data_IF_237638094820
#
_entry.id   IF_237638094820
#
_cell.length_a   1.000
_cell.length_b   1.000
_cell.length_c   1.000
_cell.angle_alpha   90.00
_cell.angle_beta   90.00
_cell.angle_gamma   90.00
#
_symmetry.space_group_name_H-M   'P 1'
#
loop_
_entity.id
_entity.type
_entity.pdbx_description
1 polymer ?
#
# COMPACT_ATOMS: atom_id res chain seq x y z
N UNK A 1 20.27 5.57 -1.75
CA UNK A 1 18.50 6.08 -2.27
C UNK A 1 17.67 5.08 -2.69
N UNK A 2 18.33 4.70 -3.66
CA UNK A 2 17.17 3.21 -4.38
C UNK A 2 17.67 1.74 -3.66
N UNK A 3 18.71 1.89 -3.23
CA UNK A 3 18.92 0.87 -2.35
C UNK A 3 17.81 0.71 -0.89
N UNK A 4 17.32 1.64 -0.65
CA UNK A 4 16.58 1.97 0.60
C UNK A 4 15.13 1.43 -0.23
N UNK A 5 14.93 1.77 -0.87
CA UNK A 5 13.68 1.89 -1.99
C UNK A 5 13.25 0.23 -2.47
N UNK A 6 14.64 0.00 -2.78
CA UNK A 6 14.51 -1.72 -3.20
C UNK A 6 13.91 -2.92 -2.15
N UNK A 7 14.62 -1.94 -0.72
CA UNK A 7 14.76 -2.99 0.34
C UNK A 7 13.70 -2.95 0.77
N UNK A 8 13.16 -1.41 0.74
CA UNK A 8 11.77 -1.29 1.25
C UNK A 8 10.55 -2.19 0.50
N UNK A 9 10.82 -2.16 -0.56
CA UNK A 9 9.61 -2.94 -1.62
C UNK A 9 9.70 -4.76 -1.48
N UNK A 10 10.71 -5.08 -1.24
CA UNK A 10 10.83 -6.13 -0.93
C UNK A 10 11.08 -6.76 0.36
N UNK A 11 10.73 -5.80 1.43
CA UNK A 11 9.87 -5.64 2.88
C UNK A 11 8.83 -6.15 2.99
N UNK A 12 8.14 -5.39 1.52
CA UNK A 12 6.71 -5.32 1.75
C UNK A 12 5.67 -6.62 1.13
N UNK A 13 6.72 -7.20 0.24
CA UNK A 13 6.40 -8.34 -0.70
C UNK A 13 5.47 -9.58 0.45
N UNK A 14 5.70 -9.35 1.75
CA UNK A 14 5.44 -10.32 2.61
C UNK A 14 4.93 -9.71 4.24
N UNK A 15 3.83 -10.32 4.45
CA UNK A 15 3.19 -9.73 5.68
C UNK A 15 3.85 -10.36 7.16
N UNK A 16 5.25 -9.71 7.63
CA UNK A 16 5.67 -10.18 8.45
C UNK A 16 6.39 -9.57 9.39
N UNK A 17 6.86 -9.87 10.60
CA UNK A 17 7.40 -9.00 11.62
C UNK A 17 8.30 -8.24 11.29
N UNK A 18 9.24 -8.34 10.37
CA UNK A 18 9.87 -7.61 10.09
C UNK A 18 9.53 -6.30 9.48
N UNK A 19 8.37 -6.08 9.14
CA UNK A 19 7.46 -5.29 8.55
C UNK A 19 7.46 -4.15 9.18
N UNK A 20 6.89 -4.56 10.48
CA UNK A 20 6.81 -3.60 11.73
C UNK A 20 7.67 -2.55 12.15
N UNK A 21 8.79 -3.10 11.23
CA UNK A 21 9.95 -2.05 11.29
C UNK A 21 10.11 -0.67 10.05
N UNK A 22 9.43 -1.00 9.45
CA UNK A 22 9.75 -0.05 7.73
C UNK A 22 8.48 1.23 8.49
N UNK A 23 7.66 1.29 9.35
CA UNK A 23 7.54 2.41 10.12
C UNK A 23 8.13 3.42 10.47
N UNK A 24 9.85 3.35 10.63
CA UNK A 24 10.59 4.40 10.49
C UNK A 24 11.47 4.34 9.28
N UNK A 25 10.86 3.75 8.10
CA UNK A 25 11.45 4.49 6.91
C UNK A 25 11.49 5.83 6.28
N UNK A 26 12.60 6.09 5.84
CA UNK A 26 12.55 7.30 5.43
C UNK A 26 11.69 8.00 4.35
N UNK A 27 10.99 9.45 3.91
CA UNK A 27 10.47 9.64 2.92
C UNK A 27 10.73 9.02 1.88
N UNK A 28 11.85 9.09 1.59
CA UNK A 28 12.05 8.90 0.36
C UNK A 28 12.34 7.36 -0.52
N UNK A 29 12.16 6.27 0.81
CA UNK A 29 11.49 4.89 0.42
C UNK A 29 10.74 4.76 0.59
N UNK A 30 9.65 5.23 1.21
CA UNK A 30 7.75 4.68 1.19
C UNK A 30 7.09 5.95 -0.52
N UNK A 31 8.03 7.29 -0.33
CA UNK A 31 7.28 7.82 -1.72
C UNK A 31 7.79 7.41 -2.57
N UNK A 32 8.95 6.66 -2.76
CA UNK A 32 9.33 6.16 -3.77
C UNK A 32 8.78 4.75 -4.51
N UNK A 33 8.44 4.10 -3.54
CA UNK A 33 7.58 3.20 -3.60
C UNK A 33 6.45 3.27 -3.84
N UNK A 34 5.93 4.42 -3.40
CA UNK A 34 4.31 4.94 -4.14
C UNK A 34 3.91 5.47 -5.11
N UNK A 35 5.53 5.63 -5.84
CA UNK A 35 5.80 6.36 -7.08
C UNK A 35 5.68 5.09 -8.39
N UNK A 36 6.45 4.23 -7.66
CA UNK A 36 6.73 2.68 -8.15
C UNK A 36 5.47 1.88 -8.46
N UNK A 37 4.64 2.04 -7.48
CA UNK A 37 3.32 1.24 -7.39
C UNK A 37 2.39 2.59 -8.57
N UNK A 38 2.57 3.36 -8.44
CA UNK A 38 1.51 4.21 -9.44
C UNK A 38 1.78 4.15 -10.96
N UNK A 39 3.12 4.14 -10.74
CA UNK A 39 3.36 3.58 -12.57
C UNK A 39 2.85 2.55 -12.47
N UNK A 40 2.89 1.71 -11.91
CA UNK A 40 3.02 -0.07 -12.20
C UNK A 40 1.51 -0.06 -12.79
N UNK A 41 0.71 0.55 -11.42
CA UNK A 41 -0.88 0.42 -11.89
C UNK A 41 -1.10 0.95 -13.45
N UNK A 42 -0.74 2.51 -13.23
CA UNK A 42 -0.77 3.24 -14.79
C UNK A 42 -0.64 2.44 -15.82
N UNK A 43 0.71 2.07 -16.30
CA UNK A 43 0.96 0.71 -16.80
C UNK A 43 0.01 -0.30 -17.25
N UNK A 44 -0.36 -0.75 -16.17
CA UNK A 44 -1.80 -1.96 -15.99
C UNK A 44 -2.62 -1.42 -16.97
N UNK A 45 -3.66 -0.36 -15.77
CA UNK A 45 -4.51 0.29 -16.80
C UNK A 45 -4.80 0.70 -18.20
N UNK A 46 -3.54 1.11 -18.62
CA UNK A 46 -3.64 1.84 -19.86
C UNK A 46 -3.12 0.08 -21.01
N UNK A 47 -2.84 -0.68 -20.47
CA UNK A 47 -2.50 -2.23 -21.32
C UNK A 47 -4.30 -3.29 -21.10
N UNK A 48 -5.04 -2.48 -20.20
CA UNK A 48 -6.21 -2.79 -20.46
C UNK A 48 -7.17 -2.03 -21.32
N UNK A 49 -7.35 -0.87 -21.00
CA UNK A 49 -8.21 0.02 -21.46
C UNK A 49 -7.65 0.49 -22.96
N UNK A 50 -6.64 0.34 -23.22
CA UNK A 50 -5.92 0.74 -24.69
C UNK A 50 -6.11 1.42 -24.99
N UNK A 51 -6.31 3.10 -24.58
CA UNK A 51 -6.93 4.54 -24.88
C UNK A 51 -6.83 5.06 -26.43
N UNK A 52 -7.34 5.17 -27.48
CA UNK A 52 -7.04 5.85 -28.49
C UNK A 52 -6.33 7.33 -28.27
N UNK A 53 -6.00 7.48 -27.08
CA UNK A 53 -5.55 8.45 -26.75
C UNK A 53 -3.75 9.05 -26.91
N UNK A 54 -3.42 10.17 -26.85
CA UNK A 54 -2.08 10.50 -26.65
C UNK A 54 -1.39 10.00 -25.59
N UNK A 55 -0.47 9.10 -25.53
CA UNK A 55 -0.04 8.20 -24.37
C UNK A 55 0.92 8.93 -23.52
N UNK A 56 1.35 9.89 -23.46
CA UNK A 56 2.13 10.59 -22.38
C UNK A 56 1.16 11.59 -21.89
N UNK A 57 -0.14 12.02 -22.44
CA UNK A 57 -1.19 12.82 -21.79
C UNK A 57 -2.18 11.92 -21.03
N UNK A 58 -1.95 10.58 -21.49
CA UNK A 58 -2.68 9.43 -20.41
C UNK A 58 -2.28 9.19 -18.69
N UNK A 59 -0.69 8.77 -19.34
CA UNK A 59 0.43 8.36 -18.18
C UNK A 59 0.55 9.79 -17.00
N UNK A 60 -0.06 10.80 -17.61
CA UNK A 60 0.27 12.29 -16.83
C UNK A 60 -1.17 12.15 -16.06
N UNK A 61 -2.46 12.33 -16.83
CA UNK A 61 -3.77 12.69 -16.29
C UNK A 61 -4.08 11.68 -15.31
N UNK A 62 -3.89 10.01 -15.62
CA UNK A 62 -4.23 9.07 -14.80
C UNK A 62 -3.48 9.15 -14.19
N UNK A 63 -2.11 8.67 -14.86
CA UNK A 63 -0.80 8.76 -13.28
C UNK A 63 -1.11 9.44 -11.98
N UNK A 64 -1.97 10.75 -12.28
CA UNK A 64 -1.63 11.55 -11.03
C UNK A 64 -2.81 11.14 -10.59
N UNK A 65 -4.16 11.02 -10.71
CA UNK A 65 -5.56 10.57 -10.51
C UNK A 65 -5.25 9.29 -9.65
N UNK A 66 -4.39 8.19 -10.20
CA UNK A 66 -4.05 6.74 -9.52
C UNK A 66 -3.48 7.12 -8.21
N UNK A 67 -2.24 8.07 -8.18
CA UNK A 67 -1.50 8.63 -7.14
C UNK A 67 -2.49 9.02 -6.25
N UNK A 68 -2.82 9.89 -6.07
CA UNK A 68 -4.17 10.78 -5.14
C UNK A 68 -5.20 9.69 -4.17
N UNK A 69 -5.50 9.14 -5.57
CA UNK A 69 -6.47 7.59 -5.14
C UNK A 69 -5.71 6.72 -4.37
N UNK A 70 -4.30 6.38 -4.57
CA UNK A 70 -4.19 5.70 -3.85
C UNK A 70 -3.22 6.54 -2.24
N UNK A 71 -2.97 7.88 -2.39
CA UNK A 71 -2.41 8.33 -1.17
C UNK A 71 -3.91 8.14 0.08
N UNK A 72 -4.88 8.71 -0.82
CA UNK A 72 -6.33 8.40 -0.27
C UNK A 72 -6.40 6.61 0.33
N UNK A 73 -6.25 6.49 -0.09
CA UNK A 73 -6.37 4.73 0.57
C UNK A 73 -5.28 4.73 1.58
N UNK A 74 -4.16 5.14 0.71
CA UNK A 74 -3.36 4.97 2.33
C UNK A 74 -3.66 5.88 3.62
N UNK A 75 -3.95 6.61 3.46
CA UNK A 75 -4.66 7.57 4.19
C UNK A 75 -5.31 6.85 5.52
N UNK A 76 -6.53 6.07 4.80
CA UNK A 76 -7.63 5.21 5.50
C UNK A 76 -6.71 4.16 6.48
N UNK A 77 -5.97 3.47 5.25
CA UNK A 77 -5.49 2.41 5.79
C UNK A 77 -4.31 2.72 6.96
N UNK A 78 -3.63 3.72 7.14
CA UNK A 78 -2.90 4.36 8.15
C UNK A 78 -3.71 4.46 10.09
N UNK A 79 -4.73 5.53 9.56
CA UNK A 79 -5.92 5.76 10.33
C UNK A 79 -6.76 4.17 10.72
N UNK A 80 -6.57 3.07 9.99
CA UNK A 80 -7.11 1.91 10.58
C UNK A 80 -5.98 1.19 11.22
N UNK A 81 -4.55 1.32 10.99
CA UNK A 81 -3.22 0.57 11.98
C UNK A 81 -3.31 1.14 13.02
N UNK A 82 -3.55 3.00 13.29
CA UNK A 82 -3.31 3.74 14.49
C UNK A 82 -4.63 3.22 14.98
N UNK A 83 -6.24 2.82 14.75
CA UNK A 83 -7.33 2.42 15.62
C UNK A 83 -6.73 0.75 16.29
N UNK A 84 -5.87 0.26 15.09
CA UNK A 84 -6.12 -1.66 15.66
C UNK A 84 -4.81 -1.55 16.55
N UNK A 85 -3.96 -0.80 16.45
CA UNK A 85 -2.83 -0.25 17.30
C UNK A 85 -2.70 0.14 18.85
N UNK A 86 -4.00 1.19 18.77
CA UNK A 86 -4.53 1.46 19.79
C UNK A 86 -5.52 0.77 20.79
N UNK A 87 -6.11 -0.04 20.40
CA UNK A 87 -6.98 -0.78 20.56
C UNK A 87 -6.08 -2.06 21.22
N UNK A 88 -5.27 -2.79 20.11
CA UNK A 88 -4.18 -4.38 20.63
C UNK A 88 -3.01 -4.07 21.39
N UNK A 89 -2.16 -2.80 20.92
CA UNK A 89 -1.06 -3.16 21.63
C UNK A 89 -1.19 -2.33 22.55
N UNK A 90 0.22 -2.66 24.10
CA UNK A 90 0.62 -2.23 25.09
C UNK A 90 1.47 -0.86 24.72
N UNK A 91 2.50 -0.59 23.41
CA UNK A 91 3.01 0.49 23.47
C UNK A 91 2.57 0.69 21.91
N UNK A 92 1.63 1.66 22.52
CA UNK A 92 1.00 2.90 21.67
C UNK A 92 1.38 3.74 20.57
N UNK A 93 3.04 3.97 21.69
CA UNK A 93 3.99 5.49 21.12
C UNK A 93 4.93 4.97 20.21
N UNK A 94 5.11 3.21 20.12
CA UNK A 94 5.92 2.80 19.31
C UNK A 94 5.13 2.88 17.65
N UNK A 95 4.20 3.49 17.46
CA UNK A 95 3.62 2.74 16.55
C UNK A 95 2.88 4.19 16.10
N UNK A 96 3.44 5.21 16.29
CA UNK A 96 2.73 6.84 15.84
C UNK A 96 2.64 6.79 14.52
N UNK A 97 4.03 6.46 13.67
CA UNK A 97 4.48 6.31 12.12
C UNK A 97 3.53 5.22 11.47
N UNK A 98 2.46 5.24 11.47
CA UNK A 98 1.41 4.73 10.61
C UNK A 98 1.76 4.44 9.50
N UNK A 99 1.82 5.65 8.84
CA UNK A 99 2.07 5.80 7.44
C UNK A 99 2.78 5.22 6.38
N UNK A 100 3.82 5.02 7.00
CA UNK A 100 5.28 4.03 5.83
C UNK A 100 5.25 2.95 5.83
N UNK A 101 4.57 2.63 7.03
CA UNK A 101 3.71 0.99 7.64
C UNK A 101 2.71 0.56 6.36
N UNK A 102 1.32 1.51 6.37
CA UNK A 102 0.72 1.66 5.48
C UNK A 102 1.12 1.63 3.87
N UNK A 103 1.54 2.38 3.98
CA UNK A 103 2.48 2.51 2.19
C UNK A 103 2.61 0.94 2.24
N UNK A 104 3.62 0.17 2.60
CA UNK A 104 4.16 -0.63 3.03
C UNK A 104 2.88 -2.29 2.77
N UNK A 105 2.30 -2.27 3.26
CA UNK A 105 1.45 -3.13 3.68
C UNK A 105 0.27 -3.09 2.53
N UNK A 106 0.08 -2.15 1.57
CA UNK A 106 -0.90 -1.47 0.73
C UNK A 106 -0.46 -1.70 -0.66
N UNK A 107 0.91 -1.69 -0.52
CA UNK A 107 1.51 -2.12 -1.55
C UNK A 107 0.89 -3.73 -2.38
N UNK A 108 0.90 -4.73 -2.24
CA UNK A 108 0.74 -5.81 -2.59
C UNK A 108 -0.88 -5.82 -2.69
N UNK A 109 -1.81 -5.48 -1.82
CA UNK A 109 -3.34 -5.93 -1.84
C UNK A 109 -3.55 -5.00 -3.55
N UNK A 110 -2.92 -3.71 -3.00
CA UNK A 110 -3.26 -2.98 -4.18
C UNK A 110 -3.09 -3.23 -5.85
N UNK A 111 -2.03 -4.31 -5.72
CA UNK A 111 -1.87 -4.37 -7.45
C UNK A 111 -2.72 -5.54 -7.21
N UNK A 112 -3.31 -6.77 -6.49
CA UNK A 112 -4.19 -7.47 -6.63
C UNK A 112 -5.23 -6.76 -6.93
N UNK A 113 -6.09 -5.73 -5.85
CA UNK A 113 -7.04 -5.36 -5.82
C UNK A 113 -7.08 -4.78 -7.61
N UNK A 114 -6.61 -4.14 -8.38
CA UNK A 114 -6.44 -4.04 -9.24
C UNK A 114 -6.53 -4.63 -10.45
N UNK A 115 -5.74 -5.40 -10.77
CA UNK A 115 -5.68 -7.20 -11.23
C UNK A 115 -7.22 -7.95 -11.07
N UNK A 116 -7.48 -7.95 -10.18
CA UNK A 116 -9.42 -8.28 -9.84
C UNK A 116 -10.29 -7.95 -10.65
N UNK A 117 -10.07 -6.47 -10.57
CA UNK A 117 -10.81 -5.27 -10.82
C UNK A 117 -10.95 -5.24 -12.23
N UNK A 118 -9.58 -5.18 -12.85
CA UNK A 118 -10.13 -5.73 -14.34
C UNK A 118 -10.44 -6.96 -15.09
N UNK A 119 -10.64 -8.12 -14.13
CA UNK A 119 -10.75 -9.38 -14.50
C UNK A 119 -12.31 -9.12 -14.35
N UNK A 120 -12.75 -8.83 -13.08
CA UNK A 120 -14.31 -9.06 -13.05
C UNK A 120 -14.49 -7.92 -11.51
N UNK A 121 -15.10 -6.93 -11.95
CA UNK A 121 -15.65 -5.75 -10.94
C UNK A 121 -15.94 -6.56 -9.39
N UNK A 122 -16.79 -7.40 -9.83
CA UNK A 122 -17.24 -8.04 -8.22
C UNK A 122 -16.54 -8.59 -7.55
N UNK A 123 -15.28 -9.42 -8.23
CA UNK A 123 -14.20 -9.47 -7.04
C UNK A 123 -13.44 -8.13 -6.24
N UNK A 124 -14.13 -7.23 -6.34
CA UNK A 124 -13.22 -5.86 -5.52
C UNK A 124 -13.12 -6.08 -4.09
N UNK A 125 -14.34 -6.70 -4.01
CA UNK A 125 -14.13 -7.01 -2.46
C UNK A 125 -13.64 -7.94 -1.81
N UNK A 126 -13.04 -9.42 -2.73
CA UNK A 126 -12.05 -10.18 -2.02
C UNK A 126 -10.69 -9.18 -2.00
N UNK A 127 -10.73 -8.51 -2.95
CA UNK A 127 -9.09 -7.41 -2.85
C UNK A 127 -9.21 -6.83 -1.46
N UNK A 128 -10.24 -6.50 -1.04
CA UNK A 128 -10.33 -5.78 0.27
C UNK A 128 -10.19 -6.56 1.63
N UNK A 129 -10.75 -7.38 1.31
CA UNK A 129 -10.49 -8.45 2.22
C UNK A 129 -9.32 -9.35 2.56
N UNK A 130 -8.44 -9.80 1.30
CA UNK A 130 -7.11 -9.58 1.01
C UNK A 130 -6.24 -9.05 2.20
N UNK A 131 -6.71 -7.09 1.62
CA UNK A 131 -5.62 -6.35 2.18
C UNK A 131 -5.98 -6.01 3.05
N UNK A 132 -6.92 -6.31 4.11
CA UNK A 132 -7.52 -6.30 5.23
C UNK A 132 -6.37 -7.49 5.98
N UNK A 133 -6.96 -8.72 5.98
CA UNK A 133 -5.39 -9.60 6.04
C UNK A 133 -4.45 -9.58 6.07
N UNK A 134 -3.56 -9.13 5.00
CA UNK A 134 -2.43 -8.52 5.03
C UNK A 134 -1.95 -7.50 5.56
N UNK A 135 -2.59 -6.38 6.00
CA UNK A 135 -1.93 -5.34 6.61
C UNK A 135 -2.37 -5.71 8.23
N UNK A 136 -3.62 -6.24 8.48
CA UNK A 136 -3.65 -6.76 10.02
C UNK A 136 -2.50 -7.88 10.70
N UNK A 137 -2.09 -8.52 9.74
CA UNK A 137 -1.22 -10.13 10.13
C UNK A 137 -0.37 -9.67 11.08
N UNK A 138 0.69 -8.27 10.38
CA UNK A 138 1.69 -8.62 11.50
C UNK A 138 1.57 -7.75 12.75
N UNK A 139 0.52 -6.92 12.70
CA UNK A 139 0.17 -6.41 14.06
C UNK A 139 -0.28 -7.31 14.93
N UNK A 140 -0.65 -7.98 14.65
CA UNK A 140 -1.07 -9.67 15.60
C UNK A 140 -0.02 -9.65 16.64
N UNK A 141 1.73 -9.47 15.48
CA UNK A 141 2.89 -9.70 16.05
C UNK A 141 3.32 -9.18 17.56
N UNK A 142 2.39 -7.88 17.39
CA UNK A 142 2.82 -7.01 18.67
C UNK A 142 2.62 -7.29 19.85
N UNK A 143 3.02 -7.16 21.01
CA UNK A 143 2.97 -6.97 22.46
C UNK A 143 1.73 -6.67 22.60
N UNK A 144 0.53 -7.61 23.27
CA UNK A 144 -0.78 -7.36 23.36
C UNK A 144 -0.71 -6.73 24.77
N UNK A 145 -1.88 -6.07 25.09
CA UNK A 145 -2.25 -4.82 26.04
C UNK A 145 -2.47 -5.86 27.06
N UNK A 146 -2.40 -6.24 28.41
CA UNK A 146 -2.71 -6.90 29.49
C UNK A 146 -4.35 -6.71 29.85
#
# INVERSE_FOLDING_TARGET
>A
MLSTILKFLRTSLFPSKQVLRLRLAPLHAYMGATLVLTLLITVLDFIVIRPDFFVPMWLFLHGFAIFFFYLLWVAIMALYVQLVTKVYSKNMWAYRQAWPYAVAMTFVPTVILVVLYHMNPSLIWIGFIIGLGYITYPLTKVPKKK
#
